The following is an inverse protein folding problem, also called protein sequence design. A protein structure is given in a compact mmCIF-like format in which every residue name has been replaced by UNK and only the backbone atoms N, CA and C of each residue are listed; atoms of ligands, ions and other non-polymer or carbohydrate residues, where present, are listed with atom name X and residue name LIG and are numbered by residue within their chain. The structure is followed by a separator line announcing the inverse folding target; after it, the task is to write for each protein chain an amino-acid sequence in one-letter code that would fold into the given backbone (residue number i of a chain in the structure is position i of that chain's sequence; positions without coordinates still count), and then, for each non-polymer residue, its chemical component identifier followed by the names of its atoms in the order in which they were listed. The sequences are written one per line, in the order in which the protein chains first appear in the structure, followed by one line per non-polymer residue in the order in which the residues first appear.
data_IF_122557123649
#
_entry.id   IF_122557123649
#
_cell.length_a   1.000
_cell.length_b   1.000
_cell.length_c   1.000
_cell.angle_alpha   90.00
_cell.angle_beta   90.00
_cell.angle_gamma   90.00
#
_symmetry.space_group_name_H-M   'P 1'
#
loop_
_entity.id
_entity.type
_entity.pdbx_description
1 polymer ?
#
# COMPACT_ATOMS: atom_id res chain seq x y z
N UNK A 1 9.04 14.27 -19.93
CA UNK A 1 8.91 13.50 -18.66
C UNK A 1 9.88 12.19 -18.88
N UNK A 2 11.36 12.13 -18.07
CA UNK A 2 12.40 10.72 -18.52
C UNK A 2 11.45 10.29 -17.95
N UNK A 3 11.40 8.56 -18.28
CA UNK A 3 10.87 7.29 -18.06
C UNK A 3 11.86 6.20 -17.82
N UNK A 4 11.72 5.03 -17.12
CA UNK A 4 12.39 3.92 -16.64
C UNK A 4 11.54 2.52 -17.14
N UNK A 5 12.04 1.51 -17.56
CA UNK A 5 11.50 0.19 -17.52
C UNK A 5 12.07 0.11 -16.21
N UNK A 6 10.94 -0.50 -15.83
CA UNK A 6 11.35 -1.16 -14.44
C UNK A 6 10.31 -1.80 -13.55
N UNK A 7 10.75 -2.55 -12.94
CA UNK A 7 9.90 -3.84 -12.16
C UNK A 7 8.78 -3.05 -11.52
N UNK A 8 7.50 -4.14 -11.19
CA UNK A 8 6.37 -3.61 -10.64
C UNK A 8 6.53 -3.20 -9.06
N UNK A 9 7.29 -4.69 -8.42
CA UNK A 9 7.88 -4.03 -7.23
C UNK A 9 8.75 -3.02 -7.04
N UNK A 10 9.80 -2.75 -7.85
CA UNK A 10 10.58 -1.80 -7.90
C UNK A 10 10.13 -0.54 -7.83
N UNK A 11 9.11 -0.35 -8.87
CA UNK A 11 8.59 0.94 -8.87
C UNK A 11 7.49 1.52 -8.10
N UNK A 12 7.36 0.58 -6.62
CA UNK A 12 6.38 0.62 -5.45
C UNK A 12 7.15 1.15 -4.75
N UNK A 13 8.54 0.33 -4.74
CA UNK A 13 9.57 0.79 -4.14
C UNK A 13 10.27 2.43 -4.19
N UNK A 14 10.45 2.88 -5.39
CA UNK A 14 10.73 3.97 -5.61
C UNK A 14 9.85 4.91 -5.22
N UNK A 15 8.68 4.48 -5.16
CA UNK A 15 7.41 5.57 -4.36
C UNK A 15 7.84 5.49 -3.17
N UNK A 16 7.78 4.49 -2.23
CA UNK A 16 8.56 4.65 -0.84
C UNK A 16 9.62 5.33 -0.36
N UNK A 17 10.61 5.41 -1.40
CA UNK A 17 11.92 6.12 -1.65
C UNK A 17 11.65 7.53 -1.10
N UNK A 18 11.10 8.16 -2.44
CA UNK A 18 10.89 9.37 -3.13
C UNK A 18 10.07 10.17 -1.69
N UNK A 19 8.89 9.23 -1.10
CA UNK A 19 7.99 10.04 -0.36
C UNK A 19 8.67 9.93 1.12
N UNK A 20 9.37 9.29 1.44
CA UNK A 20 10.36 8.92 2.95
C UNK A 20 11.58 9.98 2.58
N UNK A 21 12.15 10.46 2.05
CA UNK A 21 12.83 11.56 1.41
C UNK A 21 12.20 13.04 1.87
N UNK A 22 11.12 13.01 1.11
CA UNK A 22 10.24 14.50 1.15
C UNK A 22 9.37 14.22 2.68
N UNK A 23 9.47 13.56 3.17
CA UNK A 23 8.17 13.32 4.61
C UNK A 23 9.18 12.60 6.02
N UNK A 24 9.62 12.90 6.45
CA UNK A 24 10.06 12.47 7.95
C UNK A 24 8.84 11.55 8.84
N UNK A 25 7.73 12.10 8.53
CA UNK A 25 6.62 11.27 9.41
C UNK A 25 6.57 10.03 8.87
N UNK A 26 6.40 9.72 7.61
CA UNK A 26 6.37 8.38 6.78
C UNK A 26 8.11 7.68 7.70
N UNK A 27 7.28 6.75 7.87
CA UNK A 27 8.16 5.05 8.09
C UNK A 27 7.07 3.68 8.15
N UNK A 28 7.91 2.77 7.49
CA UNK A 28 7.09 1.47 7.62
C UNK A 28 7.69 0.45 8.60
N UNK A 29 6.68 -0.35 8.67
CA UNK A 29 7.07 -1.34 9.51
C UNK A 29 6.50 -2.58 9.10
N UNK A 30 6.86 -3.83 9.37
CA UNK A 30 6.12 -4.98 9.00
C UNK A 30 7.59 -6.34 9.60
N UNK A 31 6.91 -7.46 8.33
CA UNK A 31 7.87 -8.64 8.81
C UNK A 31 9.01 -8.46 7.65
N UNK A 32 10.40 -8.75 7.73
CA UNK A 32 11.23 -8.83 6.76
C UNK A 32 11.59 -7.29 6.33
N UNK A 33 11.16 -6.35 6.66
CA UNK A 33 11.35 -5.16 5.92
C UNK A 33 12.22 -4.32 5.81
N UNK A 34 13.09 -4.07 6.94
CA UNK A 34 14.61 -3.86 7.05
C UNK A 34 15.47 -4.51 5.87
N UNK A 35 15.25 -5.90 5.37
CA UNK A 35 16.05 -6.48 4.72
C UNK A 35 15.57 -6.72 3.24
N UNK A 36 14.36 -5.88 2.65
CA UNK A 36 13.84 -5.90 1.48
C UNK A 36 12.36 -6.32 1.38
N UNK A 37 11.78 -6.55 2.48
CA UNK A 37 10.71 -7.62 2.30
C UNK A 37 10.22 -8.71 1.80
N UNK A 38 9.37 -9.22 1.51
CA UNK A 38 8.79 -10.58 1.02
C UNK A 38 8.86 -10.30 -0.75
N UNK A 39 8.81 -9.16 -1.38
CA UNK A 39 8.68 -9.44 -2.87
C UNK A 39 9.75 -7.95 -3.15
N UNK A 40 10.23 -7.41 -2.09
CA UNK A 40 11.39 -6.56 -2.51
C UNK A 40 10.77 -5.04 -2.95
N UNK A 41 9.91 -4.64 -2.07
CA UNK A 41 9.80 -3.64 -2.48
C UNK A 41 9.80 -2.75 -1.46
N UNK A 42 10.50 -3.12 -0.45
CA UNK A 42 11.32 -2.15 0.36
C UNK A 42 12.97 -2.16 0.47
N UNK A 43 13.15 -3.21 -0.72
CA UNK A 43 14.94 -3.30 -0.34
C UNK A 43 15.64 -1.88 -0.84
N UNK A 44 16.41 -1.62 0.19
CA UNK A 44 17.53 -0.36 0.37
C UNK A 44 17.09 0.44 1.26
N UNK A 45 15.60 0.41 1.62
CA UNK A 45 14.98 1.59 2.91
C UNK A 45 15.72 1.67 4.14
N UNK A 46 16.26 0.42 4.48
CA UNK A 46 16.60 0.26 5.98
C UNK A 46 18.38 0.78 6.08
N UNK A 47 19.16 0.95 5.07
CA UNK A 47 19.91 1.20 4.52
C UNK A 47 20.25 2.94 4.38
N UNK A 48 19.12 3.57 4.09
CA UNK A 48 19.23 4.78 3.62
C UNK A 48 18.42 5.52 4.75
N UNK A 49 17.22 4.74 5.57
CA UNK A 49 16.40 5.69 6.41
C UNK A 49 16.47 5.56 7.63
N UNK A 50 17.79 4.15 8.37
CA UNK A 50 17.69 3.52 9.27
C UNK A 50 16.59 2.71 9.80
N UNK A 51 16.82 2.53 11.15
CA UNK A 51 16.30 1.50 11.61
C UNK A 51 14.68 2.16 12.60
N UNK A 52 14.94 3.31 12.90
CA UNK A 52 14.03 4.21 13.24
C UNK A 52 12.72 4.40 12.61
N UNK A 53 13.13 4.20 11.47
CA UNK A 53 12.07 4.54 10.21
C UNK A 53 11.67 3.04 9.03
N UNK A 54 12.37 2.16 9.89
CA UNK A 54 12.05 0.89 8.52
C UNK A 54 12.49 -0.06 9.85
N UNK A 55 11.12 0.00 10.61
CA UNK A 55 10.96 -1.30 11.43
C UNK A 55 10.54 -2.64 11.81
N UNK A 56 11.64 -3.12 11.71
CA UNK A 56 11.09 -4.73 11.60
C UNK A 56 10.52 -5.67 12.66
N UNK A 57 9.69 -6.04 12.62
CA UNK A 57 8.42 -6.93 13.10
C UNK A 57 8.41 -8.45 13.27
N UNK A 58 8.38 -8.63 14.44
CA UNK A 58 8.30 -10.12 14.86
C UNK A 58 6.40 -10.24 13.86
N UNK A 59 6.30 -11.21 13.72
CA UNK A 59 4.81 -12.09 13.42
C UNK A 59 3.81 -11.43 14.42
N UNK A 60 3.13 -10.63 13.99
CA UNK A 60 2.02 -9.72 14.61
C UNK A 60 1.07 -9.17 14.37
N UNK A 61 0.40 -9.39 13.21
CA UNK A 61 -0.48 -8.48 12.25
C UNK A 61 -1.66 -7.12 12.76
N UNK A 62 -2.08 -8.03 14.49
CA UNK A 62 -2.83 -7.07 15.07
C UNK A 62 -2.06 -5.58 15.44
N UNK A 63 -0.68 -5.96 15.90
CA UNK A 63 0.05 -5.03 16.39
C UNK A 63 0.96 -4.47 15.92
N UNK A 64 1.44 -4.76 14.71
CA UNK A 64 1.58 -3.74 13.43
C UNK A 64 0.40 -2.61 12.98
N UNK A 65 -1.16 -3.25 12.38
CA UNK A 65 -2.04 -2.55 12.41
C UNK A 65 -2.66 -1.46 13.74
N UNK A 66 -2.39 -1.98 14.86
CA UNK A 66 -2.69 -1.24 16.13
C UNK A 66 -1.86 -0.43 16.13
N UNK A 67 -0.28 -0.09 16.10
CA UNK A 67 0.71 0.78 15.94
C UNK A 67 0.55 1.41 14.80
N UNK A 68 0.14 1.05 13.76
CA UNK A 68 -0.49 2.37 12.44
C UNK A 68 -1.41 3.24 12.88
N UNK A 69 -2.46 2.75 13.66
CA UNK A 69 -3.72 3.12 14.06
C UNK A 69 -3.02 4.13 15.05
N UNK A 70 -2.44 4.16 16.14
CA UNK A 70 -1.94 4.85 17.17
C UNK A 70 -1.16 5.98 16.71
N UNK A 71 -0.18 5.30 15.86
CA UNK A 71 0.96 6.58 15.41
C UNK A 71 0.10 7.58 14.26
N UNK A 72 -0.95 7.11 13.35
CA UNK A 72 -1.85 7.97 12.65
C UNK A 72 -2.31 8.98 13.90
N UNK A 73 -2.85 8.31 14.54
CA UNK A 73 -3.63 9.67 15.51
C UNK A 73 -2.38 10.68 16.78
N UNK A 74 -1.12 10.11 16.51
CA UNK A 74 -0.07 10.71 17.10
C UNK A 74 0.39 12.17 16.03
N UNK A 75 0.16 11.90 14.55
CA UNK A 75 0.12 12.69 13.20
C UNK A 75 1.41 12.62 12.93
N UNK A 76 1.84 10.68 12.36
CA UNK A 76 2.74 10.26 11.70
C UNK A 76 2.16 9.84 10.48
N UNK A 77 2.79 9.16 9.53
CA UNK A 77 2.19 8.45 8.55
C UNK A 77 3.01 7.07 8.39
N UNK A 78 2.33 5.97 9.06
CA UNK A 78 2.54 4.87 8.72
C UNK A 78 2.63 4.19 7.52
N UNK A 79 3.44 3.10 7.16
CA UNK A 79 3.42 2.30 5.94
C UNK A 79 3.28 0.62 6.57
N UNK A 80 2.38 -0.33 6.48
CA UNK A 80 2.30 -1.54 7.08
C UNK A 80 2.68 -2.34 5.89
N UNK A 81 4.16 -3.38 5.98
CA UNK A 81 3.77 -4.44 5.19
C UNK A 81 3.19 -5.53 5.96
N UNK A 82 1.57 -5.86 5.63
CA UNK A 82 1.32 -7.24 6.34
C UNK A 82 1.25 -8.33 5.64
N UNK A 83 2.57 -8.43 4.64
CA UNK A 83 3.02 -9.70 4.55
C UNK A 83 2.43 -10.31 3.18
N UNK A 84 0.97 -10.75 3.28
CA UNK A 84 -0.40 -11.52 2.83
C UNK A 84 -1.64 -10.85 3.30
N UNK A 85 -2.50 -10.58 2.35
CA UNK A 85 -4.16 -9.93 2.07
C UNK A 85 -4.86 -11.15 2.87
N UNK A 86 -4.38 -12.35 3.17
CA UNK A 86 -4.83 -13.14 4.13
C UNK A 86 -5.05 -12.62 5.60
N UNK A 87 -3.78 -12.45 6.01
CA UNK A 87 -3.34 -11.67 7.28
C UNK A 87 -4.47 -10.40 8.23
N UNK A 88 -5.09 -9.85 6.74
CA UNK A 88 -6.02 -8.53 7.37
C UNK A 88 -7.36 -9.32 7.87
N UNK A 89 -7.72 -10.08 8.55
CA UNK A 89 -8.64 -10.67 9.11
C UNK A 89 -8.16 -11.14 10.51
N UNK A 90 -6.62 -11.29 10.78
CA UNK A 90 -6.55 -11.17 12.25
C UNK A 90 -6.03 -10.11 13.08
N UNK A 91 -5.97 -9.10 12.08
CA UNK A 91 -5.71 -7.41 12.27
C UNK A 91 -6.98 -6.70 12.20
N UNK A 92 -8.09 -7.50 12.15
CA UNK A 92 -9.82 -7.49 11.26
C UNK A 92 -10.17 -5.63 12.20
N UNK A 93 -9.87 -6.23 13.37
CA UNK A 93 -10.28 -4.67 14.26
C UNK A 93 -9.95 -3.15 14.45
N UNK A 94 -8.47 -3.93 13.84
CA UNK A 94 -7.36 -2.59 14.08
C UNK A 94 -7.49 -1.64 12.81
N UNK A 95 -7.99 -2.85 11.30
CA UNK A 95 -8.17 -1.78 10.22
C UNK A 95 -9.61 -1.76 9.83
N UNK A 96 -10.10 -2.42 10.46
CA UNK A 96 -12.00 -2.60 9.51
C UNK A 96 -13.06 -1.27 10.98
N UNK A 97 -12.69 -1.01 12.42
CA UNK A 97 -12.80 0.03 13.45
C UNK A 97 -11.98 0.88 13.74
N UNK A 98 -10.76 0.65 13.81
CA UNK A 98 -9.74 1.77 14.72
C UNK A 98 -9.60 2.87 12.90
N UNK A 99 -8.91 2.10 12.27
CA UNK A 99 -8.21 3.14 11.11
C UNK A 99 -9.98 3.05 10.40
N UNK A 100 -10.72 2.63 9.85
CA UNK A 100 -11.67 2.93 9.04
C UNK A 100 -12.75 4.18 9.57
N UNK A 101 -12.94 3.66 11.00
CA UNK A 101 -13.92 4.87 11.76
C UNK A 101 -13.77 5.96 12.46
N UNK A 102 -12.46 5.92 13.10
CA UNK A 102 -12.13 6.59 14.39
C UNK A 102 -11.95 8.17 13.74
N UNK A 103 -12.19 8.83 13.06
CA UNK A 103 -12.45 10.35 12.72
C UNK A 103 -13.75 10.35 12.29
N UNK A 104 -14.80 9.65 12.17
CA UNK A 104 -16.30 9.62 11.97
C UNK A 104 -16.51 9.41 13.79
N UNK A 105 -16.17 8.47 14.50
CA UNK A 105 -16.37 7.90 15.75
C UNK A 105 -16.01 9.30 16.87
N UNK A 106 -14.87 9.74 17.00
CA UNK A 106 -14.35 10.57 17.63
C UNK A 106 -14.78 12.17 17.16
N UNK A 107 -15.30 12.59 16.10
CA UNK A 107 -15.84 14.17 15.78
C UNK A 107 -14.38 14.50 15.07
N UNK A 108 -13.64 14.12 14.76
CA UNK A 108 -12.33 14.55 14.71
C UNK A 108 -11.88 15.32 12.80
N UNK A 109 -11.70 16.22 12.96
CA UNK A 109 -10.75 16.76 11.48
C UNK A 109 -9.62 16.52 11.64
N UNK A 110 -9.01 15.37 11.94
CA UNK A 110 -7.52 14.65 12.04
C UNK A 110 -7.07 13.97 11.27
N UNK A 111 -6.15 13.75 10.23
CA UNK A 111 -6.08 13.05 9.00
C UNK A 111 -5.23 11.56 10.06
N UNK A 112 -6.39 10.39 9.69
CA UNK A 112 -5.49 9.00 9.78
C UNK A 112 -4.80 8.68 8.60
N UNK A 113 -3.92 9.21 8.08
CA UNK A 113 -2.70 8.52 7.22
C UNK A 113 -2.43 7.22 7.70
N UNK A 114 -2.46 6.36 6.85
CA UNK A 114 -2.08 4.80 7.26
C UNK A 114 -2.34 4.02 5.86
N UNK A 115 -1.23 3.73 5.47
CA UNK A 115 -0.74 2.91 4.15
C UNK A 115 -0.64 1.29 4.58
N UNK A 116 -1.82 0.60 4.40
CA UNK A 116 -1.40 -0.99 4.71
C UNK A 116 -1.31 -1.54 3.32
N UNK A 117 -0.12 -2.36 2.98
CA UNK A 117 0.13 -2.58 1.70
C UNK A 117 0.25 -4.86 2.48
N UNK A 118 -1.08 -4.85 1.10
CA UNK A 118 -1.24 -6.46 1.03
C UNK A 118 -1.19 -7.17 -0.16
N UNK A 119 -0.13 -8.22 -0.26
CA UNK A 119 0.22 -8.44 -1.60
C UNK A 119 -1.20 -9.88 -1.14
N UNK A 120 -1.72 -9.90 -2.61
CA UNK A 120 -2.63 -10.63 -2.98
C UNK A 120 -3.01 -11.45 -4.22
N UNK A 121 -3.55 -12.42 -4.42
CA UNK A 121 -3.72 -13.12 -5.33
C UNK A 121 -2.54 -14.25 -5.43
N UNK A 122 -2.44 -15.12 -6.68
CA UNK A 122 -1.73 -15.83 -6.33
C UNK A 122 0.17 -15.77 -7.46
N UNK A 123 0.96 -16.28 -6.76
CA UNK A 123 2.01 -16.10 -7.63
C UNK A 123 3.09 -17.61 -7.22
N UNK A 124 2.35 -18.89 -8.17
CA UNK A 124 2.84 -20.01 -8.43
C UNK A 124 2.22 -21.28 -7.01
N UNK A 125 1.36 -20.80 -6.50
CA UNK A 125 0.95 -21.52 -5.60
C UNK A 125 1.57 -21.68 -3.64
N UNK A 126 1.16 -20.40 -2.68
CA UNK A 126 2.07 -20.10 -1.93
C UNK A 126 0.66 -20.79 -1.32
N UNK A 127 -0.61 -21.43 -1.39
CA UNK A 127 -1.28 -22.16 -0.86
C UNK A 127 -2.79 -20.89 -0.14
N UNK A 128 -3.56 -21.86 0.43
CA UNK A 128 -5.09 -21.03 -0.02
C UNK A 128 -5.05 -19.47 1.52
N UNK A 129 -3.94 -20.23 2.47
CA UNK A 129 -3.92 -18.61 3.25
C UNK A 129 -2.57 -17.36 2.65
N UNK A 130 -2.07 -17.75 1.29
CA UNK A 130 -0.68 -16.46 1.07
C UNK A 130 -1.80 -16.65 -0.58
N UNK A 131 -3.05 -16.73 -0.47
CA UNK A 131 -3.81 -16.27 -1.95
C UNK A 131 -4.53 -15.73 -2.46
N UNK A 132 -5.56 -15.32 -1.25
CA UNK A 132 -7.09 -14.49 -1.42
C UNK A 132 -7.07 -13.27 -1.87
N UNK A 133 -7.64 -12.62 -2.81
CA UNK A 133 -7.96 -11.44 -2.82
C UNK A 133 -8.92 -10.69 -2.05
N UNK A 134 -8.24 -9.72 -0.87
CA UNK A 134 -9.15 -9.73 0.05
C UNK A 134 -9.46 -7.96 -0.37
N UNK A 135 -9.73 -7.44 -1.22
CA UNK A 135 -10.09 -5.92 -1.87
C UNK A 135 -11.84 -5.78 -0.99
N UNK A 136 -12.14 -6.77 -1.22
CA UNK A 136 -13.56 -7.27 -1.40
C UNK A 136 -13.81 -6.61 0.51
N UNK A 137 -13.18 -7.14 1.06
CA UNK A 137 -13.21 -6.98 2.51
C UNK A 137 -12.99 -5.07 3.09
N UNK A 138 -12.29 -4.41 2.33
CA UNK A 138 -11.59 -2.98 2.63
C UNK A 138 -12.63 -2.44 1.80
N UNK A 139 -13.39 -2.96 0.40
CA UNK A 139 -14.56 -2.12 -0.02
C UNK A 139 -16.02 -1.87 0.99
N UNK A 140 -16.34 -3.14 2.15
CA UNK A 140 -17.56 -3.49 2.61
C UNK A 140 -17.68 -1.96 3.64
N UNK A 141 -16.46 -1.73 4.26
CA UNK A 141 -15.89 -1.13 5.34
C UNK A 141 -16.06 0.63 5.11
N UNK A 142 -16.86 1.63 5.38
CA UNK A 142 -16.66 3.43 5.14
C UNK A 142 -15.61 3.94 5.99
N UNK A 143 -14.55 4.23 4.79
CA UNK A 143 -14.02 5.08 5.89
C UNK A 143 -12.58 4.70 5.40
N UNK A 144 -12.35 3.40 4.66
CA UNK A 144 -11.27 2.68 3.93
C UNK A 144 -11.05 3.20 2.71
N UNK A 145 -9.70 3.49 1.70
CA UNK A 145 -10.01 3.80 0.65
C UNK A 145 -8.93 2.56 -0.22
N UNK A 146 -9.70 1.52 -1.23
CA UNK A 146 -8.66 0.88 -1.47
C UNK A 146 -8.43 0.90 -3.27
N UNK A 147 -7.07 0.61 -3.27
CA UNK A 147 -6.28 0.26 -3.89
C UNK A 147 -5.34 -0.35 -4.81
N UNK A 148 -6.01 -0.94 -6.07
CA UNK A 148 -5.54 -2.78 -6.57
C UNK A 148 -4.35 -2.14 -7.75
N UNK A 149 -3.11 -1.45 -7.83
CA UNK A 149 -2.60 -1.27 -9.30
C UNK A 149 -2.68 -2.28 -10.21
N UNK A 150 -2.61 -1.71 -11.51
CA UNK A 150 -2.31 -3.47 -12.38
C UNK A 150 -1.12 -3.22 -12.91
N UNK A 151 -0.57 -2.10 -13.22
CA UNK A 151 1.30 -2.09 -14.11
C UNK A 151 2.18 -1.31 -12.77
N UNK A 152 2.81 -1.72 -13.49
CA UNK A 152 4.39 -0.40 -12.52
C UNK A 152 4.28 0.77 -12.78
N UNK A 153 3.70 1.47 -13.47
CA UNK A 153 3.34 2.93 -13.27
C UNK A 153 2.56 2.94 -12.58
N UNK A 154 1.15 2.46 -12.26
CA UNK A 154 0.35 2.42 -11.52
C UNK A 154 0.94 2.71 -9.99
N UNK A 155 1.31 1.50 -10.04
CA UNK A 155 2.04 1.03 -8.55
C UNK A 155 2.93 1.91 -8.20
N UNK A 156 3.57 3.11 -9.10
CA UNK A 156 4.16 3.65 -8.47
C UNK A 156 2.94 5.22 -8.10
N UNK A 157 2.24 5.39 -9.27
CA UNK A 157 1.59 6.74 -8.77
C UNK A 157 0.92 6.51 -7.92
N UNK A 158 0.13 5.04 -8.13
CA UNK A 158 -0.94 5.32 -6.71
C UNK A 158 -0.22 4.90 -5.21
N UNK A 159 1.00 4.79 -4.92
CA UNK A 159 1.83 4.30 -3.62
C UNK A 159 1.83 5.91 -3.37
N UNK A 160 2.24 7.01 -4.45
CA UNK A 160 2.65 7.98 -3.96
C UNK A 160 1.24 8.69 -3.58
N UNK A 161 0.19 8.54 -4.45
CA UNK A 161 -0.95 8.78 -3.92
C UNK A 161 -1.88 8.76 -2.66
N UNK A 162 -1.29 7.49 -1.99
CA UNK A 162 -2.20 6.45 -0.78
C UNK A 162 -1.24 7.17 0.39
N UNK A 163 0.09 7.53 -0.16
CA UNK A 163 1.32 8.15 1.17
C UNK A 163 0.65 9.67 1.19
N UNK A 164 0.06 10.43 0.57
CA UNK A 164 -0.28 11.42 0.81
C UNK A 164 -1.78 11.86 0.94
N UNK A 165 -2.56 10.86 1.08
CA UNK A 165 -4.04 10.59 1.44
C UNK A 165 -4.22 10.67 2.74
N UNK A 166 -4.94 11.81 3.21
CA UNK A 166 -5.33 11.67 4.62
C UNK A 166 -6.26 11.13 5.38
N UNK A 167 -6.87 9.58 4.68
CA UNK A 167 -7.37 8.84 4.86
C UNK A 167 -6.38 7.47 4.68
N UNK A 168 -6.95 6.51 4.99
CA UNK A 168 -6.32 5.05 5.20
C UNK A 168 -6.52 4.69 4.56
N UNK A 169 -5.72 3.98 3.36
CA UNK A 169 -5.61 3.12 2.34
C UNK A 169 -5.05 1.71 2.46
N UNK A 170 -6.18 0.95 1.94
CA UNK A 170 -5.93 -0.47 1.37
C UNK A 170 -4.79 -0.77 0.11
N UNK A 171 -3.63 -0.87 0.07
CA UNK A 171 -2.74 -0.91 -0.97
C UNK A 171 -2.61 -2.22 -1.39
N UNK A 172 -3.46 -3.14 -2.27
CA UNK A 172 -3.66 -4.84 -2.52
C UNK A 172 -2.39 -4.22 -3.64
N UNK A 173 -1.10 -5.30 -3.52
CA UNK A 173 -0.47 -5.77 -4.33
C UNK A 173 -0.48 -7.09 -5.09
N UNK A 174 -0.60 -6.80 -6.38
CA UNK A 174 -1.14 -8.44 -6.75
C UNK A 174 0.52 -8.55 -6.92
N UNK A 175 0.46 -10.40 -6.68
CA UNK A 175 1.73 -11.22 -6.35
C UNK A 175 1.88 -11.42 -8.30
N UNK A 176 1.28 -12.22 -8.56
CA UNK A 176 1.36 -12.26 -10.13
C UNK A 176 2.02 -11.43 -11.17
N UNK A 177 2.08 -9.91 -10.41
CA UNK A 177 2.79 -8.65 -11.35
C UNK A 177 3.97 -8.28 -11.03
N UNK A 178 4.61 -9.12 -9.83
CA UNK A 178 5.69 -8.81 -9.62
C UNK A 178 6.65 -8.89 -10.78
N UNK A 179 6.70 -9.57 -11.82
CA UNK A 179 7.41 -10.10 -12.62
C UNK A 179 7.30 -9.54 -13.87
N UNK A 180 6.39 -8.48 -13.75
CA UNK A 180 6.14 -7.72 -14.86
C UNK A 180 7.08 -6.54 -14.83
N UNK A 181 7.05 -6.04 -15.93
CA UNK A 181 7.91 -4.49 -16.34
C UNK A 181 7.02 -3.98 -17.09
N UNK A 182 6.99 -2.50 -16.65
CA UNK A 182 6.37 -1.17 -17.73
C UNK A 182 7.58 0.28 -17.29
N UNK A 183 7.02 0.65 -18.42
CA UNK A 183 7.62 2.34 -18.64
C UNK A 183 6.63 2.62 -17.06
N UNK A 184 7.84 3.38 -16.28
CA UNK A 184 7.51 4.34 -15.03
C UNK A 184 7.87 5.94 -15.05
N UNK A 185 7.37 6.96 -14.89
CA UNK A 185 7.76 7.81 -14.76
C UNK A 185 8.98 8.25 -13.92
N UNK A 186 9.81 8.99 -14.21
CA UNK A 186 10.90 9.35 -12.94
C UNK A 186 10.42 10.73 -12.69
N UNK A 187 9.57 11.09 -12.74
CA UNK A 187 9.01 12.86 -11.97
C UNK A 187 8.92 12.18 -10.53
N UNK A 188 9.72 12.93 -9.80
CA UNK A 188 8.86 12.80 -8.36
C UNK A 188 7.96 13.65 -7.20
N UNK A 189 6.99 14.05 -8.74
CA UNK A 189 5.51 14.64 -8.57
C UNK A 189 4.44 14.09 -9.69
N UNK A 190 5.29 12.81 -10.03
CA UNK A 190 3.76 11.62 -10.75
C UNK A 190 2.97 11.31 -9.53
N UNK A 191 1.85 11.06 -9.65
CA UNK A 191 0.56 10.52 -8.92
C UNK A 191 -0.21 9.74 -10.14
N UNK A 192 -0.82 8.78 -9.80
CA UNK A 192 -1.92 8.75 -10.27
C UNK A 192 -3.20 9.06 -8.83
N UNK A 193 -4.47 9.70 -9.70
CA UNK A 193 -5.09 10.15 -8.43
C UNK A 193 -5.94 8.76 -8.16
N UNK A 194 -6.39 8.74 -6.77
CA UNK A 194 -7.43 7.74 -6.23
C UNK A 194 -8.52 8.38 -6.24
N UNK A 195 -9.48 6.89 -6.86
CA UNK A 195 -11.10 7.49 -7.19
C UNK A 195 -10.93 7.50 -8.82
N UNK A 196 -10.12 7.67 -9.60
CA UNK A 196 -10.28 8.31 -11.00
C UNK A 196 -10.12 6.89 -11.77
N UNK A 197 -11.16 6.38 -12.50
CA UNK A 197 -10.77 5.48 -13.58
C UNK A 197 -10.44 6.08 -14.86
N UNK A 198 -9.40 5.00 -15.30
CA UNK A 198 -8.50 5.22 -16.46
C UNK A 198 -9.45 4.41 -17.69
N UNK A 199 -9.33 4.90 -19.09
CA UNK A 199 -9.90 4.34 -20.07
C UNK A 199 -8.33 3.96 -20.92
N UNK A 200 -8.17 2.49 -20.30
CA UNK A 200 -7.28 1.80 -20.66
C UNK A 200 -7.36 1.30 -22.50
N UNK A 201 -8.63 1.16 -22.77
CA UNK A 201 -8.85 0.89 -24.66
C UNK A 201 -10.62 1.32 -24.69
N UNK A 202 -10.26 2.26 -25.59
CA UNK A 202 -11.49 2.48 -26.49
C UNK A 202 -12.39 1.91 -26.79
N UNK A 203 -13.97 2.08 -27.09
CA UNK A 203 -14.51 0.92 -27.68
C UNK A 203 -16.03 1.91 -27.58
N UNK A 204 -16.56 1.16 -28.59
CA UNK A 204 -18.12 1.73 -28.97
C UNK A 204 -19.23 0.58 -28.62
N UNK A 205 -18.88 -0.68 -28.43
CA UNK A 205 -20.22 -1.48 -28.31
C UNK A 205 -20.50 -1.97 -26.87
N UNK A 206 -19.47 -1.61 -25.79
CA UNK A 206 -19.43 -2.36 -24.50
C UNK A 206 -18.26 -1.92 -23.61
N UNK A 207 -19.01 -1.64 -22.22
CA UNK A 207 -17.54 -1.14 -21.21
C UNK A 207 -17.57 -2.52 -20.40
N UNK A 208 -16.24 -2.87 -20.10
CA UNK A 208 -15.45 -3.59 -19.34
C UNK A 208 -14.76 -2.15 -17.99
N UNK A 209 -15.32 -2.67 -16.96
CA UNK A 209 -15.16 -2.04 -15.93
C UNK A 209 -13.97 -3.11 -15.09
N UNK A 210 -13.25 -2.98 -14.71
CA UNK A 210 -11.87 -3.95 -14.09
C UNK A 210 -10.90 -3.20 -13.33
N UNK A 211 -9.89 -3.98 -12.58
CA UNK A 211 -8.97 -3.56 -12.02
C UNK A 211 -7.52 -4.43 -12.38
#
# INVERSE_FOLDING_TARGET
MSHEVMGYNAAMGLALVEEMRRDDSIFILGQGVATGGWFGAEKGLASEFGTDRVIDCGISEAFEAGLAAGASIAGMKPVVNMGFGDFALIAGDEIYHKLAKWRYMHGLDVPMHAVIIFPIGTMGGAGPEHSSCTEVLGMHFPGLKVVVPSNAEDAKGLMKAALREPNPVLFHSVQGLGWSRGDVPLDPEFIVPIGKAAIKRPGTSLSIITY
#
